data_IF_021554777165
#
_entry.id   IF_021554777165
#
_cell.length_a   1.000
_cell.length_b   1.000
_cell.length_c   1.000
_cell.angle_alpha   90.00
_cell.angle_beta   90.00
_cell.angle_gamma   90.00
#
_symmetry.space_group_name_H-M   'P 1'
#
loop_
_entity.id
_entity.type
_entity.pdbx_description
1 polymer ?
#
# COMPACT_ATOMS: atom_id res chain seq x y z
N UNK A 1 0.26 -3.36 7.98
CA UNK A 1 1.28 -2.78 9.29
C UNK A 1 1.97 -1.32 7.95
N UNK A 2 3.10 -1.53 7.86
CA UNK A 2 4.69 -0.91 7.36
C UNK A 2 5.03 -1.44 6.30
N UNK A 3 4.71 -2.57 6.15
CA UNK A 3 5.57 -3.37 5.11
C UNK A 3 4.99 -2.98 3.32
N UNK A 4 6.34 -2.88 2.87
CA UNK A 4 6.03 -2.85 1.62
C UNK A 4 5.45 -3.59 0.77
N UNK A 5 5.17 -4.73 1.09
CA UNK A 5 3.76 -5.78 0.39
C UNK A 5 2.91 -5.19 -0.14
N UNK A 6 1.99 -4.38 0.45
CA UNK A 6 1.31 -3.89 0.06
C UNK A 6 1.02 -3.06 -0.50
N UNK A 7 1.60 -2.15 -1.48
CA UNK A 7 2.72 -1.19 -2.61
C UNK A 7 2.32 -2.45 -3.70
N UNK A 8 2.67 -3.56 -3.73
CA UNK A 8 2.40 -4.67 -4.59
C UNK A 8 0.81 -5.25 -5.10
N UNK A 9 0.63 -5.64 -3.72
CA UNK A 9 -0.69 -6.15 -3.35
C UNK A 9 -2.12 -5.03 -4.39
N UNK A 10 -1.76 -3.37 -3.97
CA UNK A 10 -2.71 -2.51 -4.65
C UNK A 10 -2.64 -2.55 -6.23
N UNK A 11 -2.08 -3.86 -7.04
CA UNK A 11 -1.83 -3.85 -8.42
C UNK A 11 -3.38 -4.41 -8.68
N UNK A 12 -3.79 -5.66 -7.60
CA UNK A 12 -5.04 -6.38 -7.62
C UNK A 12 -6.43 -5.83 -7.44
N UNK A 13 -6.49 -4.04 -7.00
CA UNK A 13 -6.79 -3.20 -6.51
C UNK A 13 -8.20 -4.12 -5.48
N UNK A 14 -7.58 -4.73 -4.26
CA UNK A 14 -8.23 -5.55 -3.72
C UNK A 14 -8.58 -4.73 -2.11
N UNK A 15 -9.07 -5.24 -1.48
CA UNK A 15 -9.21 -4.17 0.05
C UNK A 15 -7.72 -4.58 0.66
N UNK A 16 -7.44 -3.00 1.77
CA UNK A 16 -6.74 -3.60 2.23
C UNK A 16 -6.72 -2.92 3.22
N UNK A 17 -6.61 -3.61 4.81
CA UNK A 17 -7.03 -2.73 6.09
C UNK A 17 -5.48 -2.84 6.54
N UNK A 18 -5.04 -1.23 7.00
CA UNK A 18 -3.73 -1.24 7.78
C UNK A 18 -3.75 -1.51 9.32
N UNK A 19 -3.94 -2.77 9.94
CA UNK A 19 -3.63 -2.58 11.30
C UNK A 19 -2.21 -1.70 11.46
N UNK A 20 -2.75 -0.42 12.12
CA UNK A 20 -1.07 0.10 12.45
C UNK A 20 -1.10 0.70 14.50
N UNK A 21 -1.10 -0.37 15.17
CA UNK A 21 -1.43 -0.41 16.60
C UNK A 21 -0.40 0.93 17.33
N UNK A 22 0.83 0.72 16.45
CA UNK A 22 2.18 1.63 17.19
C UNK A 22 2.47 2.86 16.18
N UNK A 23 1.39 3.31 15.49
CA UNK A 23 2.03 4.34 14.69
C UNK A 23 3.11 5.25 14.77
N UNK A 24 2.27 5.87 16.10
CA UNK A 24 3.22 7.22 16.31
C UNK A 24 4.56 6.90 17.11
N UNK A 25 4.54 5.52 17.64
CA UNK A 25 6.19 5.28 17.93
C UNK A 25 6.52 4.75 17.05
N UNK A 26 6.41 4.26 15.73
CA UNK A 26 6.70 3.78 14.66
C UNK A 26 7.61 5.30 14.07
N UNK A 27 6.87 6.16 13.85
CA UNK A 27 6.82 7.43 13.03
C UNK A 27 8.34 8.12 13.89
N UNK A 28 7.90 8.20 15.56
CA UNK A 28 8.91 8.72 16.87
C UNK A 28 9.81 8.34 16.30
N UNK A 29 10.46 6.81 16.14
CA UNK A 29 11.52 6.38 16.11
C UNK A 29 11.90 5.64 15.68
N UNK A 30 11.49 5.49 14.11
CA UNK A 30 12.56 5.20 12.64
C UNK A 30 12.48 6.01 11.70
N UNK A 31 13.13 5.80 10.92
CA UNK A 31 13.44 7.18 10.21
C UNK A 31 12.37 7.17 9.13
N UNK A 32 11.62 8.21 9.27
CA UNK A 32 10.25 8.55 9.21
C UNK A 32 9.44 7.93 7.47
N UNK A 33 8.58 7.83 7.24
CA UNK A 33 8.09 7.46 5.79
C UNK A 33 8.26 8.63 4.75
N UNK A 34 8.38 8.01 3.81
CA UNK A 34 8.47 8.81 2.41
C UNK A 34 7.44 9.86 2.51
N UNK A 35 6.36 9.89 2.63
CA UNK A 35 5.15 10.28 2.55
C UNK A 35 4.08 10.47 4.19
N UNK A 36 3.52 11.05 4.01
CA UNK A 36 2.43 11.23 5.24
C UNK A 36 1.67 9.96 5.16
N UNK A 37 2.04 9.08 6.05
CA UNK A 37 1.33 7.81 6.43
C UNK A 37 0.22 7.89 6.09
N UNK A 38 -0.82 8.46 6.78
CA UNK A 38 -2.12 8.24 7.34
C UNK A 38 -2.56 8.88 6.24
N UNK A 39 -1.96 10.40 5.06
CA UNK A 39 -2.40 10.93 3.98
C UNK A 39 -2.58 9.74 3.24
N UNK A 40 -1.60 8.82 2.72
CA UNK A 40 -1.15 8.35 1.69
C UNK A 40 -1.67 6.87 1.00
N UNK A 41 -1.78 6.22 2.48
CA UNK A 41 -2.33 4.99 2.28
C UNK A 41 -3.38 4.50 1.28
N UNK A 42 -3.46 3.35 0.80
CA UNK A 42 -4.51 3.15 0.27
C UNK A 42 -6.06 2.34 0.98
N UNK A 43 -5.90 2.37 1.55
CA UNK A 43 -7.03 1.82 2.92
C UNK A 43 -7.22 2.13 4.11
N UNK A 44 -8.24 1.73 4.76
CA UNK A 44 -8.51 1.92 6.71
C UNK A 44 -7.42 1.68 7.11
N UNK A 45 -6.93 2.52 7.95
CA UNK A 45 -5.96 2.45 9.01
C UNK A 45 -6.83 2.02 10.47
N UNK A 46 -6.74 1.15 11.22
CA UNK A 46 -7.06 1.02 12.31
C UNK A 46 -5.77 0.49 13.48
N UNK A 47 -6.30 0.71 14.74
CA UNK A 47 -5.50 1.07 15.71
C UNK A 47 -5.76 0.02 17.06
N UNK A 48 -6.54 -1.03 16.54
CA UNK A 48 -7.20 -1.64 17.78
C UNK A 48 -7.58 -2.58 17.22
N UNK A 49 -8.04 -4.13 18.00
CA UNK A 49 -8.71 -5.67 17.37
C UNK A 49 -10.04 -5.24 17.12
N UNK A 50 -10.85 -4.42 18.12
CA UNK A 50 -12.42 -4.07 17.57
C UNK A 50 -12.60 -3.32 16.21
N UNK A 51 -11.99 -1.88 16.04
CA UNK A 51 -11.62 -1.16 14.83
C UNK A 51 -11.83 -2.66 13.62
N UNK A 52 -10.34 -3.05 13.75
CA UNK A 52 -10.46 -4.20 12.71
C UNK A 52 -11.41 -5.33 12.51
N UNK A 53 -11.83 -5.93 13.62
CA UNK A 53 -13.06 -6.61 13.14
C UNK A 53 -14.53 -6.14 12.72
N UNK A 54 -14.48 -4.72 12.91
CA UNK A 54 -15.58 -3.84 13.03
C UNK A 54 -15.08 -3.44 11.15
N UNK A 55 -14.27 -2.96 10.50
CA UNK A 55 -13.72 -3.06 9.41
C UNK A 55 -14.20 -4.07 8.20
N UNK A 56 -13.93 -5.00 8.58
CA UNK A 56 -14.16 -6.89 8.27
C UNK A 56 -15.60 -6.68 7.75
N UNK A 57 -16.14 -7.04 9.30
CA UNK A 57 -17.89 -6.85 9.50
C UNK A 57 -18.58 -6.32 8.28
N UNK A 58 -18.17 -4.21 8.58
CA UNK A 58 -18.78 -4.11 7.67
C UNK A 58 -18.75 -3.46 6.46
N UNK A 59 -17.59 -4.23 6.02
CA UNK A 59 -16.60 -3.54 4.72
C UNK A 59 -16.34 -2.44 4.62
N UNK A 60 -15.91 -1.94 5.36
CA UNK A 60 -14.98 -0.67 5.27
C UNK A 60 -13.82 -0.16 5.27
N UNK A 61 -13.37 -0.92 4.07
CA UNK A 61 -12.24 -0.32 3.65
C UNK A 61 -11.68 0.44 3.08
N UNK A 62 -12.23 1.81 3.33
CA UNK A 62 -11.61 3.03 2.59
C UNK A 62 -10.95 3.31 1.35
N UNK A 63 -11.36 2.88 0.19
CA UNK A 63 -10.81 2.71 -0.74
C UNK A 63 -10.61 3.53 -1.70
N UNK A 64 -11.40 4.90 -1.27
CA UNK A 64 -11.09 6.39 -1.79
C UNK A 64 -9.37 6.73 -2.30
N UNK A 65 -8.52 6.11 -1.92
CA UNK A 65 -6.85 6.26 -2.28
C UNK A 65 -6.78 5.64 -3.07
N UNK A 66 -7.14 4.96 -3.36
CA UNK A 66 -6.64 3.14 -4.28
C UNK A 66 -5.83 3.96 -5.50
N UNK A 67 -6.94 4.62 -6.36
CA UNK A 67 -6.49 5.07 -7.75
C UNK A 67 -5.13 5.68 -7.48
N UNK A 68 -5.42 6.95 -6.40
CA UNK A 68 -3.86 8.00 -5.94
C UNK A 68 -2.80 7.46 -5.66
N UNK A 69 -3.33 6.25 -4.50
CA UNK A 69 -1.64 5.51 -4.45
C UNK A 69 -1.08 4.54 -6.09
N UNK A 70 -2.06 3.93 -6.07
CA UNK A 70 -1.68 3.14 -7.54
C UNK A 70 -0.97 4.02 -8.42
N UNK A 71 -1.40 5.65 -8.53
CA UNK A 71 -0.55 6.20 -9.36
C UNK A 71 0.92 7.09 -9.04
N UNK A 72 0.65 6.95 -7.95
CA UNK A 72 1.91 7.24 -7.26
C UNK A 72 3.28 6.39 -7.25
N UNK A 73 2.65 5.10 -6.95
CA UNK A 73 3.51 4.06 -6.66
C UNK A 73 4.02 3.23 -8.55
N UNK A 74 3.02 3.42 -9.05
CA UNK A 74 3.65 2.57 -10.16
C UNK A 74 3.71 3.47 -11.94
N UNK A 75 3.03 4.88 -11.41
CA UNK A 75 3.22 6.19 -12.68
C UNK A 75 1.87 5.29 -14.02
N UNK A 76 2.84 5.33 -15.05
CA UNK A 76 2.50 4.37 -16.39
C UNK A 76 2.42 2.96 -15.83
N UNK A 77 1.69 2.00 -14.94
CA UNK A 77 2.10 0.82 -15.48
C UNK A 77 2.34 -0.17 -16.50
N UNK A 78 3.57 -0.66 -16.63
CA UNK A 78 3.89 -1.50 -17.49
C UNK A 78 4.41 -2.97 -17.53
N UNK A 79 3.32 -4.04 -18.37
CA UNK A 79 3.72 -5.51 -17.75
C UNK A 79 4.82 -5.70 -18.53
N UNK A 80 4.91 -7.09 -18.00
CA UNK A 80 6.05 -7.77 -18.79
C UNK A 80 7.73 -7.26 -18.09
N UNK A 81 8.02 -6.73 -17.17
CA UNK A 81 9.36 -6.44 -16.54
C UNK A 81 10.28 -7.28 -17.18
N UNK A 82 10.31 -8.77 -16.98
CA UNK A 82 11.52 -9.61 -16.87
C UNK A 82 11.42 -9.65 -18.43
N UNK A 83 10.31 -9.82 -19.17
CA UNK A 83 10.47 -9.64 -21.07
C UNK A 83 11.11 -8.45 -21.50
N UNK A 84 10.98 -7.36 -20.74
CA UNK A 84 11.38 -6.17 -21.06
C UNK A 84 13.24 -6.14 -20.39
N UNK A 85 13.98 -6.96 -19.96
CA UNK A 85 15.16 -6.66 -19.34
C UNK A 85 15.95 -8.12 -20.47
N UNK A 86 14.94 -8.86 -20.41
CA UNK A 86 15.57 -9.96 -21.59
C UNK A 86 16.14 -9.81 -22.86
N UNK A 87 14.64 -9.07 -23.06
CA UNK A 87 14.82 -8.28 -24.65
C UNK A 87 15.92 -7.53 -24.67
N UNK A 88 16.20 -6.57 -23.63
CA UNK A 88 17.06 -5.16 -23.43
C UNK A 88 18.73 -6.08 -23.43
N UNK A 89 18.99 -7.84 -22.62
CA UNK A 89 19.92 -8.24 -22.56
C UNK A 89 20.24 -8.90 -23.96
N UNK A 90 19.46 -8.99 -24.76
CA UNK A 90 20.07 -10.11 -25.60
C UNK A 90 19.95 -9.68 -27.05
N UNK A 91 19.46 -8.77 -27.65
CA UNK A 91 19.42 -7.50 -28.16
C UNK A 91 20.94 -6.39 -28.65
N UNK A 92 21.70 -6.62 -27.49
CA UNK A 92 23.07 -6.48 -27.36
C UNK A 92 24.51 -7.33 -28.81
#
# INVERSE_FOLDING_TARGET
DYSSIMVDYTILEKPIILFAYDLDDYISMERGFYFDYREMVPGKIVYNIDDLIDSIKEEDFRLEKMEEFLKLQFGEFKPNSSKLILDYILED
#
